data_IF_316222554211
#
_entry.id   IF_316222554211
#
_cell.length_a   1.000
_cell.length_b   1.000
_cell.length_c   1.000
_cell.angle_alpha   90.00
_cell.angle_beta   90.00
_cell.angle_gamma   90.00
#
_symmetry.space_group_name_H-M   'P 1'
#
loop_
_entity.id
_entity.type
_entity.pdbx_description
1 polymer ?
#
# COMPACT_ATOMS: atom_id res chain seq x y z
N UNK A 1 16.29 7.83 -20.94
CA UNK A 1 17.64 7.10 -21.51
C UNK A 1 18.54 6.10 -21.04
N UNK A 2 18.45 6.92 -19.62
CA UNK A 2 19.53 6.00 -18.22
C UNK A 2 19.59 4.63 -17.63
N UNK A 3 18.35 3.97 -18.36
CA UNK A 3 18.08 2.84 -18.30
C UNK A 3 19.14 1.59 -18.80
N UNK A 4 18.90 2.16 -20.41
CA UNK A 4 19.81 1.25 -20.96
C UNK A 4 21.32 1.00 -20.93
N UNK A 5 21.79 2.53 -20.32
CA UNK A 5 23.14 2.63 -19.86
C UNK A 5 23.11 1.93 -18.72
N UNK A 6 22.44 1.36 -17.85
CA UNK A 6 22.21 0.55 -16.58
C UNK A 6 22.43 -0.68 -16.62
N UNK A 7 21.88 -0.96 -18.28
CA UNK A 7 22.08 -2.59 -18.84
C UNK A 7 23.54 -2.29 -19.50
N UNK A 8 23.76 -1.77 -20.26
CA UNK A 8 25.28 -2.04 -20.47
C UNK A 8 26.49 -1.97 -19.44
N UNK A 9 26.34 -1.12 -18.47
CA UNK A 9 27.12 -1.28 -17.51
C UNK A 9 27.11 -2.56 -16.84
N UNK A 10 25.69 -3.04 -16.50
CA UNK A 10 25.76 -4.26 -15.80
C UNK A 10 26.31 -5.34 -16.72
N UNK A 11 26.12 -5.35 -18.08
CA UNK A 11 26.59 -6.61 -19.06
C UNK A 11 28.28 -6.22 -18.59
N UNK A 12 28.81 -5.01 -18.92
CA UNK A 12 30.45 -5.13 -18.22
C UNK A 12 31.20 -5.35 -17.25
N UNK A 13 29.83 -5.22 -15.95
CA UNK A 13 30.20 -5.38 -14.44
C UNK A 13 30.15 -7.22 -14.88
N UNK A 14 29.16 -7.64 -15.53
CA UNK A 14 29.58 -9.07 -15.55
C UNK A 14 30.52 -9.93 -16.62
N UNK A 15 31.44 -9.44 -17.39
CA UNK A 15 32.18 -9.95 -18.11
C UNK A 15 31.52 -10.40 -19.71
N UNK A 16 30.30 -9.86 -19.82
CA UNK A 16 29.75 -10.11 -21.13
C UNK A 16 29.71 -9.96 -22.02
N UNK A 17 30.60 -10.59 -23.18
CA UNK A 17 30.96 -10.95 -24.66
C UNK A 17 29.54 -10.54 -25.26
N UNK A 18 29.21 -9.41 -26.55
CA UNK A 18 28.23 -9.38 -27.34
C UNK A 18 27.97 -10.49 -28.51
N UNK A 19 28.87 -10.74 -28.19
CA UNK A 19 28.88 -12.48 -29.25
C UNK A 19 28.24 -13.72 -28.50
N UNK A 20 27.68 -13.64 -27.32
CA UNK A 20 27.17 -13.89 -26.24
C UNK A 20 26.00 -13.96 -26.44
N UNK A 21 25.23 -13.11 -27.36
CA UNK A 21 23.95 -12.47 -27.63
C UNK A 21 23.48 -13.23 -29.13
N UNK A 22 23.06 -13.99 -28.95
CA UNK A 22 22.07 -14.55 -30.18
C UNK A 22 21.72 -13.29 -31.36
N UNK A 23 22.50 -13.36 -32.30
CA UNK A 23 22.22 -12.75 -33.28
C UNK A 23 20.77 -12.56 -33.98
N UNK A 24 20.05 -14.16 -34.13
CA UNK A 24 18.64 -13.88 -34.37
C UNK A 24 17.78 -12.82 -33.27
N UNK A 25 18.05 -13.25 -31.78
CA UNK A 25 16.92 -13.00 -31.13
C UNK A 25 17.46 -11.23 -31.28
N UNK A 26 18.59 -10.53 -31.11
CA UNK A 26 19.17 -9.42 -31.32
C UNK A 26 20.83 -9.02 -31.78
N UNK A 27 20.66 -8.49 -33.20
CA UNK A 27 21.99 -8.60 -33.71
C UNK A 27 22.79 -7.20 -33.01
N UNK A 28 24.16 -6.87 -33.17
CA UNK A 28 24.70 -5.87 -32.37
C UNK A 28 24.34 -4.52 -32.64
N UNK A 29 23.98 -4.34 -34.29
CA UNK A 29 23.81 -2.80 -34.30
C UNK A 29 22.22 -2.51 -34.11
N UNK A 30 21.56 -3.58 -33.68
CA UNK A 30 20.39 -3.14 -32.65
C UNK A 30 20.04 -3.10 -31.58
N UNK A 31 21.28 -3.85 -31.08
CA UNK A 31 21.64 -3.20 -29.62
C UNK A 31 22.39 -2.06 -29.28
N UNK A 32 23.38 -1.90 -30.37
CA UNK A 32 23.79 -0.27 -29.79
C UNK A 32 23.00 0.94 -29.90
N UNK A 33 21.99 1.14 -30.89
CA UNK A 33 20.98 1.81 -31.42
C UNK A 33 20.16 1.33 -30.24
N UNK A 34 19.78 0.51 -29.71
CA UNK A 34 18.94 0.89 -28.34
C UNK A 34 19.63 1.04 -27.01
N UNK A 35 21.07 1.09 -27.10
CA UNK A 35 22.11 1.71 -25.80
C UNK A 35 22.17 3.30 -26.11
N UNK A 36 22.19 3.76 -27.61
CA UNK A 36 22.09 4.99 -27.74
C UNK A 36 20.50 6.00 -28.21
N UNK A 37 19.43 5.12 -27.57
CA UNK A 37 18.54 5.62 -27.28
C UNK A 37 18.24 6.05 -29.03
N UNK A 38 18.75 5.66 -29.57
CA UNK A 38 18.27 5.81 -31.56
C UNK A 38 16.57 5.04 -31.50
N UNK A 39 16.92 4.13 -30.95
CA UNK A 39 15.70 3.26 -31.01
C UNK A 39 15.14 3.17 -29.38
N UNK A 40 13.59 3.11 -29.92
CA UNK A 40 12.78 2.48 -28.59
C UNK A 40 12.86 1.16 -28.25
N UNK A 41 12.76 0.77 -27.05
CA UNK A 41 12.81 -1.14 -26.88
C UNK A 41 11.85 -1.41 -26.97
N UNK A 42 11.39 -2.36 -27.53
CA UNK A 42 10.30 -3.41 -27.63
C UNK A 42 10.27 -4.29 -25.63
N UNK A 43 9.00 -4.79 -25.80
CA UNK A 43 8.96 -5.95 -24.64
C UNK A 43 10.44 -7.40 -24.99
N UNK A 44 10.12 -7.92 -26.18
CA UNK A 44 11.17 -8.34 -26.77
C UNK A 44 12.67 -8.03 -26.83
N UNK A 45 12.66 -7.04 -26.99
CA UNK A 45 14.36 -6.73 -26.76
C UNK A 45 14.67 -6.61 -25.42
N UNK A 46 13.68 -6.10 -24.62
CA UNK A 46 14.19 -6.44 -22.87
C UNK A 46 14.07 -7.50 -22.14
N UNK A 47 13.39 -8.32 -22.73
CA UNK A 47 13.04 -10.10 -22.56
C UNK A 47 15.02 -10.10 -23.07
N UNK A 48 14.90 -9.92 -24.08
CA UNK A 48 16.32 -11.51 -24.19
C UNK A 48 17.38 -10.17 -23.44
N UNK A 49 17.57 -9.33 -23.55
CA UNK A 49 18.62 -8.02 -22.16
C UNK A 49 17.98 -9.04 -21.07
N UNK A 50 17.66 -9.25 -20.21
CA UNK A 50 17.06 -9.77 -18.89
C UNK A 50 17.31 -10.97 -19.24
N UNK A 51 16.86 -11.80 -20.25
CA UNK A 51 17.88 -13.77 -19.94
C UNK A 51 19.23 -13.19 -19.81
N UNK A 52 19.31 -12.49 -21.41
CA UNK A 52 21.25 -11.82 -21.67
C UNK A 52 21.86 -11.81 -19.87
N UNK A 53 21.28 -10.71 -19.16
CA UNK A 53 21.88 -10.68 -18.07
C UNK A 53 22.03 -11.53 -17.49
N UNK A 54 20.98 -12.97 -17.30
CA UNK A 54 20.41 -13.95 -16.20
C UNK A 54 19.75 -12.68 -15.14
N UNK A 55 18.95 -11.80 -15.34
CA UNK A 55 18.24 -10.99 -14.65
C UNK A 55 16.70 -12.15 -14.66
N UNK A 56 15.87 -12.09 -13.02
CA UNK A 56 15.12 -12.04 -12.67
C UNK A 56 13.58 -11.53 -14.08
N UNK A 57 12.41 -11.75 -14.06
CA UNK A 57 11.76 -10.94 -14.44
C UNK A 57 11.47 -9.56 -13.27
N UNK A 58 11.34 -10.10 -12.21
CA UNK A 58 11.42 -8.65 -11.97
C UNK A 58 12.57 -7.53 -11.50
N UNK A 59 14.14 -8.23 -11.15
CA UNK A 59 15.12 -7.19 -11.80
C UNK A 59 15.14 -6.74 -13.37
N UNK A 60 14.60 -7.31 -14.41
CA UNK A 60 14.15 -6.48 -15.47
C UNK A 60 13.04 -5.63 -15.73
N UNK A 61 12.29 -5.91 -14.80
CA UNK A 61 11.40 -4.11 -14.60
C UNK A 61 11.67 -3.16 -13.91
N UNK A 62 12.48 -3.24 -13.33
CA UNK A 62 13.07 -2.15 -12.89
C UNK A 62 14.47 -1.68 -13.76
N UNK A 63 14.23 -2.19 -15.11
CA UNK A 63 15.03 -1.70 -15.92
C UNK A 63 14.21 -0.82 -16.98
N UNK A 64 12.42 -0.87 -16.85
CA UNK A 64 11.92 -0.29 -17.34
C UNK A 64 10.51 0.87 -16.90
N UNK A 65 10.61 0.79 -15.30
CA UNK A 65 10.26 1.67 -14.55
C UNK A 65 11.37 2.07 -13.49
N UNK A 66 11.53 3.66 -13.47
CA UNK A 66 12.08 3.94 -12.10
C UNK A 66 11.21 4.25 -11.04
N UNK A 67 12.62 3.95 -9.72
CA UNK A 67 11.62 3.79 -8.42
C UNK A 67 12.05 4.93 -8.00
N UNK A 68 11.18 5.93 -7.57
CA UNK A 68 11.62 7.52 -7.41
C UNK A 68 11.98 7.73 -5.86
N UNK A 69 12.85 8.23 -5.39
CA UNK A 69 12.87 8.12 -3.98
C UNK A 69 12.49 9.70 -3.79
N UNK A 70 11.96 10.20 -2.26
CA UNK A 70 11.71 11.13 -1.85
C UNK A 70 12.85 12.11 -2.23
N UNK A 71 14.34 11.79 -2.10
CA UNK A 71 15.05 13.01 -2.38
C UNK A 71 14.98 13.49 -4.02
N UNK A 72 14.50 12.63 -5.04
CA UNK A 72 14.42 12.54 -5.95
C UNK A 72 13.22 13.97 -6.60
N UNK A 73 12.23 13.56 -5.80
CA UNK A 73 11.17 14.30 -5.75
C UNK A 73 11.31 15.72 -5.47
N UNK A 74 12.40 15.91 -4.12
CA UNK A 74 12.55 17.28 -3.73
C UNK A 74 13.57 18.03 -4.15
N UNK A 75 14.90 17.37 -5.02
CA UNK A 75 15.97 18.00 -5.66
C UNK A 75 15.34 18.75 -6.72
N UNK A 76 15.38 20.08 -6.83
CA UNK A 76 15.24 20.67 -7.68
C UNK A 76 15.66 21.05 -9.16
N UNK A 77 17.11 20.40 -8.75
CA UNK A 77 17.55 20.17 -10.60
C UNK A 77 16.94 19.13 -10.97
N UNK A 78 16.23 18.42 -10.64
CA UNK A 78 15.49 17.05 -11.03
C UNK A 78 14.61 16.96 -12.02
N UNK A 79 14.70 17.69 -13.22
CA UNK A 79 13.60 17.21 -14.01
C UNK A 79 13.17 16.17 -14.43
N UNK A 80 11.39 15.59 -13.64
CA UNK A 80 11.20 14.13 -14.17
C UNK A 80 9.84 13.95 -14.59
N UNK A 81 9.88 15.27 -15.56
CA UNK A 81 8.37 15.49 -16.51
C UNK A 81 8.36 14.39 -17.25
N UNK A 82 9.24 13.44 -17.64
CA UNK A 82 9.25 12.50 -18.97
C UNK A 82 9.46 10.94 -18.37
N UNK A 83 9.71 11.06 -16.93
CA UNK A 83 10.22 9.47 -15.90
C UNK A 83 8.81 8.95 -16.46
N UNK A 84 9.47 7.34 -16.74
CA UNK A 84 7.97 6.68 -16.16
C UNK A 84 8.00 5.69 -14.99
N UNK A 85 7.42 6.67 -14.07
CA UNK A 85 8.12 5.77 -12.64
C UNK A 85 6.92 4.10 -12.18
N UNK A 86 7.66 3.36 -11.22
CA UNK A 86 7.00 2.44 -10.97
C UNK A 86 5.92 3.57 -10.02
N UNK A 87 4.54 2.95 -10.58
CA UNK A 87 3.55 3.74 -9.76
C UNK A 87 3.08 3.24 -8.52
N UNK A 88 3.35 1.77 -7.88
CA UNK A 88 3.89 1.39 -6.59
C UNK A 88 4.57 2.07 -5.95
N UNK A 89 5.63 2.90 -5.84
CA UNK A 89 6.70 3.23 -4.99
C UNK A 89 6.32 5.04 -5.14
N UNK A 90 5.19 5.49 -6.61
CA UNK A 90 4.75 6.70 -6.56
C UNK A 90 3.59 6.47 -4.85
N UNK A 91 3.02 5.84 -5.07
CA UNK A 91 1.57 5.56 -4.17
C UNK A 91 2.21 5.72 -2.88
N UNK A 92 3.22 4.83 -2.14
CA UNK A 92 3.97 4.72 -1.23
C UNK A 92 4.78 6.06 -0.76
N UNK A 93 5.39 6.91 -1.36
CA UNK A 93 5.75 8.31 -1.36
C UNK A 93 4.47 8.84 -0.83
N UNK A 94 3.18 9.16 -1.99
CA UNK A 94 2.37 9.77 -1.60
C UNK A 94 1.67 9.64 -0.25
N UNK A 95 1.39 8.32 0.22
CA UNK A 95 1.81 7.46 1.32
C UNK A 95 2.18 8.20 2.74
N UNK A 96 3.37 8.34 2.41
CA UNK A 96 4.50 8.89 3.65
C UNK A 96 4.37 10.45 3.22
N UNK A 97 3.63 10.98 2.56
CA UNK A 97 3.69 12.45 3.05
C UNK A 97 3.03 12.81 3.25
N UNK A 98 1.50 12.21 2.69
CA UNK A 98 0.28 12.06 3.75
C UNK A 98 0.32 11.85 5.11
N UNK A 99 0.77 10.96 5.50
CA UNK A 99 1.28 10.57 7.23
C UNK A 99 2.20 11.93 7.74
N UNK A 100 3.04 12.26 6.85
CA UNK A 100 3.96 13.39 7.84
C UNK A 100 2.97 14.42 7.75
N UNK A 101 1.73 15.32 6.66
CA UNK A 101 1.15 16.23 7.01
C UNK A 101 0.12 16.23 8.22
N UNK A 102 -0.05 14.92 8.83
CA UNK A 102 -1.01 14.32 9.73
C UNK A 102 -0.53 14.40 10.97
N UNK A 103 1.12 13.75 11.01
CA UNK A 103 1.43 13.35 12.39
C UNK A 103 2.27 14.46 13.04
N UNK A 104 2.85 15.00 11.78
CA UNK A 104 4.00 16.33 12.21
C UNK A 104 3.45 17.18 11.74
N UNK A 105 2.49 18.15 11.64
CA UNK A 105 2.83 18.99 10.78
C UNK A 105 3.27 20.76 10.76
N UNK A 106 4.48 20.73 10.12
CA UNK A 106 5.11 21.61 10.12
C UNK A 106 5.32 22.00 8.81
N UNK A 107 5.64 23.88 8.63
CA UNK A 107 5.49 24.04 7.39
C UNK A 107 6.64 23.72 6.77
N UNK A 108 7.56 23.29 7.13
CA UNK A 108 8.78 22.20 6.26
C UNK A 108 7.66 20.92 5.79
N UNK A 109 6.94 20.39 6.53
CA UNK A 109 6.65 19.40 6.00
C UNK A 109 5.76 19.30 4.98
N UNK A 110 4.52 20.77 4.89
CA UNK A 110 3.78 21.12 4.40
C UNK A 110 4.55 20.93 2.71
N UNK A 111 5.78 22.13 3.20
CA UNK A 111 6.51 22.48 1.37
C UNK A 111 6.98 21.51 0.61
N UNK A 112 7.64 20.27 1.52
CA UNK A 112 7.99 19.72 0.80
C UNK A 112 6.91 18.39 0.42
N UNK A 113 5.68 18.35 0.99
CA UNK A 113 4.49 17.81 0.58
C UNK A 113 4.09 18.02 -1.12
N UNK A 114 3.84 19.50 -0.54
CA UNK A 114 3.40 20.32 -2.09
C UNK A 114 4.17 19.98 -3.03
N UNK A 115 5.76 20.05 -3.21
CA UNK A 115 6.59 19.79 -4.05
C UNK A 115 6.39 18.74 -4.80
N UNK A 116 6.77 17.72 -4.02
CA UNK A 116 6.62 16.10 -4.33
C UNK A 116 5.15 16.05 -4.90
N UNK A 117 4.04 16.58 -4.70
CA UNK A 117 3.04 16.39 -4.90
C UNK A 117 2.42 17.16 -6.17
N UNK A 118 3.17 18.22 -6.76
CA UNK A 118 3.60 18.77 -7.98
C UNK A 118 4.11 18.40 -8.82
N UNK A 119 4.91 18.00 -8.38
CA UNK A 119 5.97 16.95 -9.56
C UNK A 119 5.74 15.73 -10.14
N UNK A 120 4.41 14.93 -9.02
CA UNK A 120 3.70 13.96 -9.64
C UNK A 120 2.93 14.12 -10.75
N UNK A 121 2.21 15.75 -10.26
CA UNK A 121 1.42 16.18 -10.79
C UNK A 121 1.79 16.73 -12.33
N UNK A 122 2.95 17.28 -12.51
CA UNK A 122 3.43 17.61 -13.83
C UNK A 122 3.94 16.51 -14.69
N UNK A 123 4.40 15.18 -14.02
CA UNK A 123 4.78 13.90 -14.80
C UNK A 123 3.65 13.33 -15.84
N UNK A 124 4.42 12.92 -16.78
CA UNK A 124 3.66 13.12 -18.42
C UNK A 124 2.61 11.59 -17.96
N UNK A 125 3.73 10.53 -17.76
CA UNK A 125 2.98 9.70 -17.95
C UNK A 125 1.87 9.21 -16.61
N UNK A 126 1.83 10.06 -15.13
CA UNK A 126 1.46 9.72 -14.28
C UNK A 126 -0.45 10.17 -14.93
N UNK A 127 -0.07 11.87 -15.31
CA UNK A 127 -0.97 12.54 -16.39
C UNK A 127 -2.03 11.12 -17.21
N UNK A 128 -1.29 10.81 -18.01
CA UNK A 128 -1.84 10.35 -18.95
C UNK A 128 -2.19 8.46 -18.40
N UNK A 129 -1.71 7.74 -17.89
CA UNK A 129 -1.67 6.53 -17.37
C UNK A 129 -2.79 6.14 -16.23
N UNK A 130 -2.35 7.25 -15.26
CA UNK A 130 -2.72 7.19 -13.74
C UNK A 130 -3.66 8.34 -13.05
N UNK A 131 -4.40 9.22 -13.94
CA UNK A 131 -5.21 9.81 -13.97
C UNK A 131 -6.02 9.88 -12.58
N UNK A 132 -6.03 8.55 -11.95
CA UNK A 132 -6.93 8.54 -10.43
C UNK A 132 -5.58 9.05 -9.09
N UNK A 133 -4.51 9.02 -9.67
CA UNK A 133 -3.23 9.30 -8.35
C UNK A 133 -3.57 11.21 -8.47
N UNK A 134 -3.79 11.67 -9.67
CA UNK A 134 -3.96 13.06 -9.85
C UNK A 134 -5.46 13.41 -8.60
N UNK A 135 -6.01 12.75 -9.24
CA UNK A 135 -7.32 12.87 -7.96
C UNK A 135 -6.96 12.46 -6.70
N UNK A 136 -6.35 11.89 -6.40
CA UNK A 136 -6.11 11.19 -4.88
C UNK A 136 -5.30 12.86 -4.42
N UNK A 137 -4.21 12.93 -5.26
CA UNK A 137 -3.27 14.31 -4.84
C UNK A 137 -4.43 15.15 -4.61
N UNK A 138 -4.80 15.53 -5.22
CA UNK A 138 -6.40 17.16 -5.29
C UNK A 138 -6.91 16.56 -4.22
N UNK A 139 -6.88 15.67 -3.56
CA UNK A 139 -8.09 15.02 -2.51
C UNK A 139 -7.41 15.40 -1.33
N UNK A 140 -6.25 14.76 -1.33
CA UNK A 140 -5.01 15.22 0.05
C UNK A 140 -5.37 16.49 0.50
N UNK A 141 -4.71 17.67 -0.71
CA UNK A 141 -3.88 18.83 -0.74
C UNK A 141 -5.56 19.55 -0.45
N UNK A 142 -6.57 19.36 -0.42
CA UNK A 142 -8.10 19.89 -0.48
C UNK A 142 -8.70 19.65 1.30
N UNK A 143 -8.74 18.45 1.82
CA UNK A 143 -8.66 18.14 3.14
C UNK A 143 -7.60 18.77 3.99
N UNK A 144 -6.12 19.20 3.51
CA UNK A 144 -5.57 19.67 4.42
C UNK A 144 -5.79 21.65 4.44
N UNK A 145 -5.95 21.42 2.91
CA UNK A 145 -6.40 23.18 3.05
C UNK A 145 -7.91 23.52 3.75
N UNK A 146 -8.21 22.34 4.44
CA UNK A 146 -9.72 22.64 4.53
C UNK A 146 -10.70 23.07 3.86
N UNK A 147 -10.54 22.48 2.42
CA UNK A 147 -11.79 22.67 1.43
C UNK A 147 -12.84 21.60 1.22
N UNK A 148 -13.89 21.26 1.79
CA UNK A 148 -14.58 20.52 2.12
C UNK A 148 -15.00 19.85 0.82
N UNK A 149 -16.13 21.07 -0.45
CA UNK A 149 -16.50 21.00 -1.10
C UNK A 149 -15.66 20.55 -2.36
N UNK A 150 -14.05 20.94 -2.40
CA UNK A 150 -13.68 20.48 -3.29
C UNK A 150 -12.91 18.83 -3.08
N UNK A 151 -12.99 18.50 -1.86
CA UNK A 151 -12.32 16.95 -1.17
C UNK A 151 -13.72 16.47 -1.26
N UNK A 152 -14.69 16.33 -1.45
CA UNK A 152 -15.70 15.65 -1.76
C UNK A 152 -16.37 15.53 -3.18
N UNK A 153 -15.74 16.22 -4.37
CA UNK A 153 -15.84 16.38 -5.45
C UNK A 153 -14.88 15.08 -5.81
N UNK A 154 -13.36 15.19 -5.46
CA UNK A 154 -12.29 14.17 -6.07
C UNK A 154 -12.38 12.93 -5.56
N UNK A 155 -13.06 13.02 -4.27
CA UNK A 155 -13.12 11.77 -3.78
C UNK A 155 -14.43 10.90 -4.57
N UNK A 156 -15.64 11.36 -4.83
CA UNK A 156 -16.36 11.40 -5.70
C UNK A 156 -15.96 10.58 -6.99
N UNK A 157 -15.16 11.73 -7.72
CA UNK A 157 -14.49 11.63 -8.94
C UNK A 157 -13.39 9.82 -8.37
N UNK A 158 -12.61 9.80 -7.79
CA UNK A 158 -12.01 8.73 -7.54
C UNK A 158 -12.87 7.28 -7.34
N UNK A 159 -14.20 7.27 -6.62
CA UNK A 159 -14.87 6.53 -6.62
C UNK A 159 -15.52 6.35 -7.91
N UNK A 160 -15.92 6.91 -8.29
CA UNK A 160 -16.75 6.58 -9.95
C UNK A 160 -15.66 6.08 -11.24
N UNK A 161 -14.41 6.56 -10.63
CA UNK A 161 -13.59 5.79 -11.57
C UNK A 161 -13.26 3.91 -11.15
N UNK A 162 -13.05 4.11 -10.03
CA UNK A 162 -12.76 3.02 -8.97
C UNK A 162 -13.71 1.86 -9.31
N UNK A 163 -15.26 2.18 -9.06
CA UNK A 163 -16.39 1.15 -8.96
C UNK A 163 -16.63 0.90 -10.13
N UNK A 164 -16.55 1.09 -11.39
CA UNK A 164 -16.46 0.71 -12.63
C UNK A 164 -15.41 -0.03 -13.22
N UNK A 165 -14.36 -0.78 -12.83
CA UNK A 165 -13.45 -1.63 -13.03
C UNK A 165 -14.16 -3.14 -12.12
N UNK A 166 -14.01 -4.12 -13.19
CA UNK A 166 -14.36 -5.28 -13.35
C UNK A 166 -13.29 -6.02 -11.94
N UNK A 167 -12.38 -5.14 -12.43
CA UNK A 167 -10.88 -6.10 -11.42
C UNK A 167 -10.26 -4.94 -11.07
N UNK A 168 -9.51 -5.13 -9.70
CA UNK A 168 -8.28 -4.31 -9.22
C UNK A 168 -7.28 -4.75 -8.79
N UNK A 169 -5.87 -4.45 -9.30
CA UNK A 169 -4.87 -4.62 -8.57
C UNK A 169 -4.17 -3.73 -7.89
N UNK A 170 -3.21 -4.21 -7.54
CA UNK A 170 -2.35 -2.87 -6.14
C UNK A 170 -2.58 -1.56 -6.56
N UNK A 171 -2.84 -0.97 -7.65
CA UNK A 171 -2.60 0.13 -7.81
C UNK A 171 -3.85 0.25 -7.52
N UNK A 172 -4.95 0.18 -7.55
CA UNK A 172 -6.22 0.32 -7.14
C UNK A 172 -6.57 0.43 -5.34
N UNK A 173 -5.17 -0.78 -4.64
CA UNK A 173 -6.05 -1.20 -3.30
C UNK A 173 -5.16 -0.15 -2.50
N UNK A 174 -3.74 0.22 -2.87
CA UNK A 174 -2.99 1.31 -2.85
C UNK A 174 -3.62 2.34 -2.51
N UNK A 175 -4.67 3.22 -3.46
CA UNK A 175 -5.23 4.27 -3.22
C UNK A 175 -6.10 4.04 -2.39
N UNK A 176 -6.89 3.04 -2.38
CA UNK A 176 -8.10 2.59 -1.02
C UNK A 176 -7.48 2.90 0.30
N UNK A 177 -5.62 2.23 0.87
CA UNK A 177 -5.45 2.39 1.61
C UNK A 177 -4.74 3.61 1.75
N UNK A 178 -4.72 4.49 1.17
CA UNK A 178 -4.04 6.15 1.38
C UNK A 178 -5.11 6.69 1.75
N UNK A 179 -6.52 6.13 1.30
CA UNK A 179 -8.29 7.00 1.65
C UNK A 179 -8.83 6.24 2.86
N UNK A 180 -7.87 5.50 3.05
CA UNK A 180 -8.28 4.94 4.70
C UNK A 180 -7.78 5.50 5.48
N UNK A 181 -6.39 5.91 4.90
CA UNK A 181 -5.75 7.00 6.11
C UNK A 181 -6.84 8.64 6.23
N UNK A 182 -7.25 8.58 5.17
CA UNK A 182 -7.73 10.50 5.40
C UNK A 182 -8.89 10.10 6.16
N UNK A 183 -8.84 10.83 7.24
CA UNK A 183 -10.05 10.95 8.37
C UNK A 183 -11.45 11.58 7.97
N UNK A 184 -11.55 12.03 7.25
CA UNK A 184 -13.14 12.96 6.83
C UNK A 184 -13.53 11.88 6.04
N UNK A 185 -12.44 11.62 4.77
CA UNK A 185 -12.94 10.29 3.72
C UNK A 185 -13.48 8.54 4.72
N UNK A 186 -12.57 8.27 5.23
CA UNK A 186 -12.67 7.02 6.29
C UNK A 186 -13.90 6.64 6.38
N UNK A 187 -14.66 7.78 6.56
CA UNK A 187 -16.21 7.89 7.66
C UNK A 187 -16.98 7.79 6.76
N UNK A 188 -16.85 8.26 5.34
CA UNK A 188 -17.76 8.00 4.26
C UNK A 188 -18.75 7.25 3.61
N UNK A 189 -19.58 6.66 3.37
CA UNK A 189 -20.49 5.98 2.88
C UNK A 189 -19.95 5.19 1.51
N UNK A 190 -19.64 6.33 0.68
CA UNK A 190 -18.64 6.24 -0.73
C UNK A 190 -17.23 4.72 -0.20
N UNK A 191 -16.65 5.64 0.67
CA UNK A 191 -15.50 4.72 1.35
C UNK A 191 -15.60 3.18 1.67
N UNK A 192 -17.20 3.44 2.37
CA UNK A 192 -17.42 1.78 3.39
C UNK A 192 -17.92 1.08 1.72
N UNK A 193 -18.40 1.65 0.83
CA UNK A 193 -18.86 0.71 -0.25
C UNK A 193 -17.63 0.60 -1.08
N UNK A 194 -16.59 1.41 -1.17
CA UNK A 194 -15.53 0.50 -2.05
C UNK A 194 -15.03 -0.30 -1.55
N UNK A 195 -14.46 -0.15 0.18
CA UNK A 195 -13.70 -1.10 1.10
C UNK A 195 -14.56 -2.63 1.08
N UNK A 196 -15.82 -2.20 1.06
CA UNK A 196 -16.90 -3.78 0.61
C UNK A 196 -16.52 -4.41 -0.49
N UNK A 197 -15.94 -4.09 -1.69
CA UNK A 197 -15.82 -4.93 -2.49
C UNK A 197 -14.47 -5.38 -3.09
N UNK A 198 -13.86 -4.63 -1.75
CA UNK A 198 -12.22 -5.57 -2.02
C UNK A 198 -12.15 -6.82 -1.94
N UNK A 199 -12.75 -7.52 -1.70
CA UNK A 199 -12.43 -9.24 -1.56
C UNK A 199 -12.86 -9.72 -3.27
N UNK A 200 -14.02 -8.96 -3.63
CA UNK A 200 -14.71 -9.62 -5.18
C UNK A 200 -13.36 -8.91 -6.07
N UNK A 201 -13.38 -8.00 -6.15
CA UNK A 201 -12.72 -6.95 -7.33
C UNK A 201 -11.18 -6.99 -7.14
N UNK A 202 -10.79 -7.55 -6.17
CA UNK A 202 -9.28 -7.73 -6.33
C UNK A 202 -8.30 -8.58 -6.92
N UNK A 203 -7.41 -8.70 -7.19
CA UNK A 203 -6.76 -9.80 -8.45
C UNK A 203 -5.35 -9.26 -7.99
N UNK A 204 -4.73 -9.95 -6.72
CA UNK A 204 -3.84 -9.75 -6.65
C UNK A 204 -2.85 -11.30 -6.85
N UNK A 205 -1.48 -11.03 -7.30
CA UNK A 205 -0.79 -12.71 -7.17
C UNK A 205 -0.48 -12.63 -5.96
N UNK A 206 -0.50 -14.33 -5.43
CA UNK A 206 -0.03 -14.88 -4.07
C UNK A 206 1.74 -14.75 -3.47
N UNK A 207 2.35 -14.36 -4.60
CA UNK A 207 3.67 -14.42 -4.39
C UNK A 207 4.47 -13.18 -4.28
N UNK A 208 3.13 -11.98 -4.31
CA UNK A 208 3.42 -10.38 -4.32
C UNK A 208 3.33 -10.13 -3.19
N UNK A 209 4.30 -10.29 -1.80
CA UNK A 209 4.14 -10.50 -0.54
C UNK A 209 4.01 -8.50 -0.42
N UNK A 210 4.71 -7.52 -0.98
CA UNK A 210 4.21 -6.15 -1.02
C UNK A 210 3.18 -5.76 -0.78
N UNK A 211 2.15 -6.13 -1.92
CA UNK A 211 1.11 -5.85 -2.20
C UNK A 211 0.23 -6.72 -0.96
N UNK A 212 0.09 -8.02 -1.08
CA UNK A 212 -0.46 -9.02 0.61
C UNK A 212 -0.12 -7.84 1.66
N UNK A 213 1.11 -7.67 2.03
CA UNK A 213 1.01 -6.78 3.16
C UNK A 213 -0.03 -5.71 3.37
N UNK A 214 0.27 -4.70 1.94
CA UNK A 214 -0.67 -3.44 1.79
C UNK A 214 -1.96 -4.09 2.17
N UNK A 215 -2.43 -5.37 1.58
CA UNK A 215 -3.69 -5.48 2.02
C UNK A 215 -4.78 -5.91 3.02
N UNK A 216 -3.37 -6.87 3.98
CA UNK A 216 -3.90 -7.11 5.21
C UNK A 216 -3.75 -5.95 5.40
N UNK A 217 -2.70 -5.05 6.38
CA UNK A 217 -2.74 -3.75 6.88
C UNK A 217 -3.97 -3.03 6.70
N UNK A 218 -4.63 -2.87 5.64
CA UNK A 218 -5.80 -2.03 5.20
C UNK A 218 -7.13 -3.51 6.02
N UNK A 219 -7.40 -4.30 5.12
CA UNK A 219 -8.19 -5.18 6.23
C UNK A 219 -8.18 -5.22 8.08
N UNK A 220 -6.94 -5.14 7.93
CA UNK A 220 -7.06 -5.32 9.85
C UNK A 220 -7.21 -3.52 10.33
N UNK A 221 -6.94 -2.85 9.50
CA UNK A 221 -7.31 -1.46 9.70
C UNK A 221 -8.82 -0.96 9.80
N UNK A 222 -9.68 -1.53 8.48
CA UNK A 222 -10.93 -1.90 8.23
C UNK A 222 -11.90 -2.41 9.78
N UNK A 223 -11.40 -3.70 9.87
CA UNK A 223 -11.43 -4.63 11.59
C UNK A 223 -11.94 -3.15 12.55
N UNK A 224 -10.80 -2.82 12.83
CA UNK A 224 -10.20 -1.68 13.73
C UNK A 224 -10.88 -0.99 13.65
N UNK A 225 -11.44 0.16 12.33
CA UNK A 225 -11.90 1.52 12.51
C UNK A 225 -13.49 0.74 12.58
N UNK A 226 -14.26 -0.81 12.23
CA UNK A 226 -15.93 -0.69 12.34
C UNK A 226 -16.07 -0.90 13.82
N UNK A 227 -15.09 -1.83 14.45
CA UNK A 227 -15.07 -1.75 16.18
C UNK A 227 -15.27 -0.30 16.48
N UNK A 228 -14.47 0.66 16.40
CA UNK A 228 -14.41 2.10 17.28
C UNK A 228 -15.59 3.18 16.54
N UNK A 229 -16.40 2.49 15.19
CA UNK A 229 -17.58 3.04 14.97
C UNK A 229 -19.08 2.10 15.50
N UNK A 230 -18.45 1.25 16.20
CA UNK A 230 -19.61 0.03 16.58
C UNK A 230 -20.87 -0.49 15.26
N UNK A 231 -19.70 -0.79 14.09
CA UNK A 231 -20.64 -1.23 12.50
C UNK A 231 -20.75 -2.74 13.15
N UNK A 232 -21.53 -3.18 13.38
CA UNK A 232 -21.86 -4.35 14.13
C UNK A 232 -21.39 -5.28 12.05
N UNK A 233 -22.34 -5.09 11.27
CA UNK A 233 -22.20 -5.73 9.98
C UNK A 233 -20.98 -5.60 9.19
N UNK A 234 -19.78 -5.04 9.60
CA UNK A 234 -18.25 -4.30 8.91
C UNK A 234 -17.51 -5.16 9.77
N UNK A 235 -17.99 -5.24 11.32
CA UNK A 235 -16.91 -6.26 12.13
C UNK A 235 -16.35 -7.47 11.26
N UNK A 236 -17.64 -8.33 11.66
CA UNK A 236 -17.89 -9.71 10.92
C UNK A 236 -17.21 -9.85 9.77
N UNK A 237 -17.74 -8.97 8.62
CA UNK A 237 -17.06 -8.79 7.23
C UNK A 237 -15.78 -8.80 7.47
N UNK A 238 -15.03 -7.36 7.74
CA UNK A 238 -13.96 -7.56 7.85
C UNK A 238 -12.69 -8.42 8.61
N UNK A 239 -13.24 -8.87 9.70
CA UNK A 239 -12.67 -9.79 10.64
C UNK A 239 -12.64 -11.31 9.58
N UNK A 240 -13.63 -11.89 8.47
CA UNK A 240 -13.87 -13.25 8.20
C UNK A 240 -12.79 -12.61 6.73
N UNK A 241 -12.81 -11.61 6.34
CA UNK A 241 -11.39 -11.19 5.40
C UNK A 241 -10.76 -11.05 5.77
N UNK A 242 -9.74 -10.89 6.48
CA UNK A 242 -8.85 -10.63 7.36
C UNK A 242 -8.19 -12.26 7.54
N UNK A 243 -9.36 -12.75 8.13
CA UNK A 243 -8.54 -14.73 8.18
C UNK A 243 -8.77 -15.61 7.54
N UNK A 244 -9.06 -15.27 5.86
CA UNK A 244 -9.13 -16.02 4.92
C UNK A 244 -7.77 -16.44 4.63
N UNK A 245 -7.23 -15.07 4.55
CA UNK A 245 -5.43 -14.66 4.13
C UNK A 245 -4.28 -15.82 4.47
N UNK A 246 -4.05 -16.84 3.17
CA UNK A 246 -3.15 -17.81 3.98
C UNK A 246 -1.92 -17.42 4.37
N UNK A 247 -1.01 -17.74 5.33
CA UNK A 247 -0.52 -17.31 6.07
C UNK A 247 0.73 -18.16 5.42
N UNK A 248 1.98 -17.04 5.10
CA UNK A 248 3.22 -17.75 3.94
C UNK A 248 4.11 -17.70 5.36
N UNK A 249 5.24 -18.76 5.11
CA UNK A 249 6.32 -18.02 5.84
C UNK A 249 6.97 -16.65 5.61
N UNK A 250 7.38 -15.98 5.20
CA UNK A 250 7.43 -15.07 4.73
C UNK A 250 6.59 -13.55 5.27
N UNK A 251 5.54 -14.11 5.71
CA UNK A 251 4.82 -13.18 6.21
C UNK A 251 4.58 -13.07 7.70
N UNK A 252 5.48 -13.48 8.32
CA UNK A 252 5.19 -13.47 9.79
C UNK A 252 4.22 -12.62 10.60
N UNK A 253 4.30 -10.94 10.09
CA UNK A 253 3.39 -9.56 10.04
C UNK A 253 2.28 -10.05 10.13
N UNK A 254 1.98 -10.59 9.41
CA UNK A 254 0.22 -11.29 8.32
C UNK A 254 -0.17 -11.47 9.96
N UNK A 255 0.47 -12.64 10.22
CA UNK A 255 0.32 -13.89 11.59
C UNK A 255 -0.04 -13.04 12.46
N UNK A 256 0.97 -11.79 12.78
CA UNK A 256 0.72 -11.14 14.41
C UNK A 256 -1.05 -10.14 13.84
N UNK A 257 -0.74 -9.78 12.86
CA UNK A 257 -2.00 -9.10 12.82
C UNK A 257 -3.48 -10.17 12.78
N UNK A 258 -3.19 -10.90 11.94
CA UNK A 258 -4.67 -12.17 12.03
C UNK A 258 -4.92 -12.33 13.36
N UNK A 259 -3.53 -13.17 14.43
CA UNK A 259 -3.86 -13.45 15.95
C UNK A 259 -4.09 -12.20 16.75
N UNK A 260 -3.63 -11.27 16.26
CA UNK A 260 -3.98 -9.58 17.41
C UNK A 260 -5.87 -9.60 16.92
N UNK A 261 -5.96 -9.61 15.85
CA UNK A 261 -7.49 -9.58 15.67
C UNK A 261 -8.36 -10.82 16.03
N UNK A 262 -7.59 -11.87 16.03
CA UNK A 262 -8.89 -12.86 16.75
C UNK A 262 -8.75 -12.67 18.14
N UNK A 263 -7.88 -12.30 19.18
CA UNK A 263 -7.67 -11.49 20.59
C UNK A 263 -9.09 -10.99 20.60
N UNK A 264 -8.95 -9.51 19.79
CA UNK A 264 -9.91 -8.31 20.07
C UNK A 264 -11.15 -8.71 19.57
N UNK A 265 -11.30 -9.75 18.42
CA UNK A 265 -12.52 -10.36 18.46
C UNK A 265 -13.23 -11.05 19.47
N UNK A 266 -12.82 -12.20 19.96
CA UNK A 266 -13.14 -13.03 21.03
C UNK A 266 -13.50 -12.37 22.04
N UNK A 267 -12.52 -11.10 22.66
CA UNK A 267 -13.25 -10.09 23.69
C UNK A 267 -14.34 -9.67 23.03
N UNK A 268 -14.84 -9.08 21.85
CA UNK A 268 -16.14 -8.16 21.60
C UNK A 268 -16.70 -9.57 21.65
N UNK A 269 -16.54 -10.41 21.44
CA UNK A 269 -17.81 -11.72 21.50
C UNK A 269 -18.23 -11.81 22.89
N UNK A 270 -17.59 -11.42 24.22
CA UNK A 270 -17.55 -11.90 25.52
C UNK A 270 -17.02 -13.09 25.65
N UNK A 271 -16.04 -13.15 25.03
CA UNK A 271 -15.61 -14.61 25.25
C UNK A 271 -14.11 -14.02 25.91
N UNK A 272 -13.15 -13.72 26.93
CA UNK A 272 -12.30 -13.19 27.78
C UNK A 272 -11.41 -14.72 27.99
N UNK A 273 -12.02 -15.18 28.26
CA UNK A 273 -11.64 -16.54 28.94
C UNK A 273 -10.61 -17.49 27.52
N UNK A 274 -11.59 -17.44 26.47
CA UNK A 274 -10.70 -17.69 25.21
C UNK A 274 -9.76 -17.08 24.84
N UNK A 275 -9.85 -15.65 24.66
CA UNK A 275 -9.17 -15.03 24.03
C UNK A 275 -7.71 -14.74 24.93
N UNK A 276 -7.47 -15.02 26.50
CA UNK A 276 -6.95 -14.72 27.60
C UNK A 276 -5.40 -15.68 27.04
N UNK A 277 -5.46 -16.94 26.94
CA UNK A 277 -4.19 -17.93 26.48
C UNK A 277 -3.91 -17.43 25.22
N UNK A 278 -4.64 -16.82 24.04
CA UNK A 278 -4.14 -15.88 22.66
C UNK A 278 -3.25 -15.19 23.06
N UNK A 279 -3.87 -14.68 23.80
CA UNK A 279 -3.47 -13.06 24.26
C UNK A 279 -1.39 -12.98 25.00
N UNK A 280 -1.68 -14.19 25.81
CA UNK A 280 -0.42 -14.42 26.68
C UNK A 280 0.67 -15.27 25.98
N UNK A 281 0.30 -15.68 24.86
CA UNK A 281 0.73 -16.27 23.47
C UNK A 281 1.40 -15.26 22.48
N UNK A 282 0.41 -14.86 21.94
CA UNK A 282 0.96 -13.74 21.46
C UNK A 282 1.76 -12.81 21.98
N UNK A 283 2.12 -11.83 23.24
CA UNK A 283 2.93 -11.47 23.50
C UNK A 283 4.21 -11.84 23.86
N UNK A 284 3.65 -12.72 24.47
CA UNK A 284 5.66 -13.95 24.53
C UNK A 284 6.09 -13.89 23.38
N UNK A 285 4.99 -13.72 22.08
CA UNK A 285 6.15 -14.00 20.85
C UNK A 285 6.65 -12.74 20.24
N UNK A 286 5.83 -11.75 20.61
CA UNK A 286 5.55 -10.42 19.69
C UNK A 286 7.17 -10.02 20.34
N UNK A 287 7.49 -10.67 21.94
CA UNK A 287 8.49 -10.49 22.91
C UNK A 287 9.57 -10.48 22.08
N UNK A 288 9.60 -12.01 21.59
CA UNK A 288 10.84 -12.74 21.01
C UNK A 288 11.16 -12.46 19.85
N UNK A 289 10.03 -12.10 19.07
CA UNK A 289 10.05 -11.96 17.42
C UNK A 289 10.63 -10.54 17.11
N UNK A 290 9.51 -9.86 17.24
CA UNK A 290 9.62 -8.23 17.19
C UNK A 290 10.47 -6.97 17.81
N UNK A 291 10.64 -7.61 19.16
CA UNK A 291 11.72 -6.58 19.71
C UNK A 291 12.61 -6.89 19.90
N UNK A 292 13.46 -8.49 19.66
CA UNK A 292 14.15 -8.72 19.36
C UNK A 292 15.07 -8.53 17.74
N UNK A 293 14.24 -9.18 16.96
CA UNK A 293 14.74 -8.70 15.75
C UNK A 293 14.13 -8.25 14.76
N UNK A 294 12.93 -7.57 14.70
CA UNK A 294 12.78 -6.48 13.92
C UNK A 294 12.33 -4.91 14.22
N UNK A 295 13.21 -4.34 14.98
CA UNK A 295 13.14 -3.02 15.47
C UNK A 295 12.75 -2.32 14.81
N UNK A 296 12.38 -1.87 13.76
CA UNK A 296 11.64 -1.02 12.83
C UNK A 296 10.23 -1.09 12.34
N UNK A 297 9.69 -2.08 13.26
CA UNK A 297 8.17 -2.92 13.50
C UNK A 297 7.66 -2.48 14.65
N UNK A 298 6.57 -2.42 14.98
CA UNK A 298 5.88 -2.20 16.30
C UNK A 298 6.02 -2.99 17.14
N UNK A 299 5.95 -2.90 18.37
CA UNK A 299 7.04 -3.90 19.33
C UNK A 299 6.17 -4.12 20.31
N UNK A 300 6.43 -4.70 21.67
CA UNK A 300 5.23 -5.10 22.46
C UNK A 300 5.00 -4.10 23.10
N UNK A 301 5.63 -2.40 23.28
CA UNK A 301 5.26 -1.59 24.25
C UNK A 301 3.36 -1.32 23.09
N UNK A 302 3.99 -1.17 21.78
CA UNK A 302 2.75 -0.69 21.02
C UNK A 302 1.71 -1.38 20.91
N UNK A 303 1.85 -3.03 20.80
CA UNK A 303 1.00 -3.73 20.85
C UNK A 303 -0.28 -3.51 22.45
N UNK A 304 0.68 -3.32 23.22
CA UNK A 304 -0.34 -3.19 24.65
C UNK A 304 -1.11 -2.39 24.83
N UNK A 305 -0.50 -1.09 24.03
CA UNK A 305 -0.74 0.59 24.19
C UNK A 305 -2.55 0.09 23.12
N UNK A 306 -2.03 -0.87 21.78
CA UNK A 306 -3.24 -0.83 21.05
C UNK A 306 -3.97 -1.50 21.83
N UNK A 307 -3.56 -2.26 22.23
CA UNK A 307 -4.83 -3.48 23.54
C UNK A 307 -5.67 -2.58 24.37
N UNK A 308 -4.42 -2.01 25.04
CA UNK A 308 -5.48 -0.92 26.40
C UNK A 308 -6.66 -0.08 25.71
N UNK A 309 -5.88 0.77 24.71
CA UNK A 309 -7.33 1.45 24.25
C UNK A 309 -8.31 0.73 23.34
N UNK A 310 -8.11 -0.51 22.97
CA UNK A 310 -9.63 -0.82 22.70
C UNK A 310 -10.40 -1.86 23.84
N UNK A 311 -9.54 -2.08 24.93
CA UNK A 311 -9.95 -2.46 26.13
C UNK A 311 -10.66 -1.74 26.57
N UNK A 312 -10.45 -0.20 26.79
CA UNK A 312 -11.32 0.66 27.74
C UNK A 312 -12.43 1.27 26.85
N UNK A 313 -12.02 1.43 25.27
CA UNK A 313 -12.96 1.63 24.41
C UNK A 313 -14.52 0.44 25.07
N UNK A 314 -14.12 -0.48 24.75
CA UNK A 314 -15.38 -2.18 24.50
C UNK A 314 -15.80 -1.60 26.03
N UNK A 315 -14.90 -1.39 27.29
CA UNK A 315 -15.66 -1.35 28.36
C UNK A 315 -16.48 -0.01 28.44
N UNK A 316 -15.88 0.57 27.95
CA UNK A 316 -16.94 2.19 27.75
C UNK A 316 -18.40 1.95 27.04
N UNK A 317 -18.31 1.02 26.37
CA UNK A 317 -19.11 0.63 24.98
C UNK A 317 -20.20 -0.20 25.80
N UNK A 318 -19.79 -0.94 26.47
CA UNK A 318 -20.58 -2.22 27.55
C UNK A 318 -21.43 -1.70 28.56
N UNK A 319 -20.71 -0.31 28.92
CA UNK A 319 -21.27 0.59 30.19
C UNK A 319 -22.43 1.42 29.38
N UNK A 320 -22.67 1.80 27.99
CA UNK A 320 -23.14 2.50 27.81
C UNK A 320 -24.57 1.80 27.36
N UNK A 321 -24.27 0.56 26.77
CA UNK A 321 -25.52 -0.17 26.03
C UNK A 321 -26.04 -0.75 27.26
N UNK A 322 -26.55 -0.30 28.02
CA UNK A 322 -27.62 -0.67 29.35
C UNK A 322 -28.10 -1.77 29.41
N UNK A 323 -28.92 -1.89 27.60
CA UNK A 323 -29.88 -3.01 27.52
C UNK A 323 -29.32 -4.40 26.38
N UNK A 324 -28.58 -5.24 27.55
CA UNK A 324 -27.67 -6.35 27.10
C UNK A 324 -28.31 -6.93 26.13
N UNK A 325 -28.63 -7.13 25.35
CA UNK A 325 -29.76 -7.57 24.04
C UNK A 325 -28.53 -6.62 22.59
N UNK A 326 -28.00 -5.82 22.58
CA UNK A 326 -27.63 -5.42 21.75
C UNK A 326 -26.28 -5.89 21.39
N UNK A 327 -25.23 -6.53 22.68
CA UNK A 327 -24.00 -6.96 22.52
C UNK A 327 -24.25 -8.72 22.32
N UNK A 328 -25.71 -8.92 22.48
CA UNK A 328 -25.99 -10.69 22.14
C UNK A 328 -26.53 -10.33 20.55
N UNK A 329 -26.68 -9.52 20.06
CA UNK A 329 -27.51 -9.35 18.89
C UNK A 329 -26.14 -9.13 18.03
N UNK A 330 -24.75 -9.12 18.66
CA UNK A 330 -23.58 -9.10 17.65
C UNK A 330 -23.22 -10.44 17.15
N UNK A 331 -23.96 -11.67 17.22
CA UNK A 331 -24.23 -12.86 17.24
C UNK A 331 -24.40 -13.57 16.04
N UNK A 332 -25.43 -12.83 15.56
CA UNK A 332 -26.23 -13.11 14.12
C UNK A 332 -25.98 -12.49 13.25
#
# INVERSE_FOLDING_TARGET
MKYMEQFNYLRKKKNLKLTYLDPVDMGRSRFYRLMSGEQLPTIADVTTLALFLNFTAFEGVTAFYERPSKADLLAPEHDTTYDIWDVASILEIILTATKNLRGHPTQANLAQSKMIFEKIKTNLATQKYFPTTIDLIDLITAEYEHKPDEADHFLTAIYDRLIKRDAWTTYEISIIAILATLRRVSDTSLFVNLSSNLDELMQIVADDHASMFLINNLKYSLFISAIYRRDHINIKKFYKSLQKERQSQQDTYLAFHQKFAEILYLELLGHPEDAEPLKTAFFSAVEVILDNHLLDKPNKTSFLEQYQHFSDFTNAWREDDCDGDSYANMLY
#
